data_IF_008220075362
#
_entry.id   IF_008220075362
#
_cell.length_a   1.000
_cell.length_b   1.000
_cell.length_c   1.000
_cell.angle_alpha   90.00
_cell.angle_beta   90.00
_cell.angle_gamma   90.00
#
_symmetry.space_group_name_H-M   'P 1'
#
loop_
_entity.id
_entity.type
_entity.pdbx_description
1 polymer ?
#
# COMPACT_ATOMS: atom_id res chain seq x y z
N UNK A 1 -4.10 -24.55 6.60
CA UNK A 1 -4.80 -25.40 7.14
C UNK A 1 -5.15 -25.47 5.27
N UNK A 2 -5.72 -23.90 4.80
CA UNK A 2 -6.33 -25.04 2.83
C UNK A 2 -5.16 -25.18 1.48
N UNK A 3 -3.97 -24.78 1.70
CA UNK A 3 -2.96 -25.08 0.89
C UNK A 3 -2.36 -25.85 0.98
N UNK A 4 -2.45 -26.83 2.08
CA UNK A 4 -1.62 -28.29 1.78
C UNK A 4 -2.57 -29.35 1.34
N UNK A 5 -3.94 -29.22 0.96
CA UNK A 5 -4.84 -30.03 0.32
C UNK A 5 -4.32 -29.74 -1.51
N UNK A 6 -3.17 -28.60 -1.80
CA UNK A 6 -3.87 -28.51 -3.24
C UNK A 6 -2.90 -29.87 -3.93
N UNK A 7 -1.94 -30.63 -3.12
CA UNK A 7 -1.20 -31.99 -3.89
C UNK A 7 -2.26 -32.84 -4.60
N UNK A 8 -3.62 -32.69 -4.01
CA UNK A 8 -4.71 -33.90 -4.58
C UNK A 8 -5.11 -33.80 -5.74
N UNK A 9 -4.80 -34.24 -6.63
CA UNK A 9 -5.15 -33.78 -8.48
C UNK A 9 -7.36 -34.13 -8.36
N UNK A 10 -7.79 -33.64 -7.52
CA UNK A 10 -9.15 -34.07 -7.31
C UNK A 10 -9.95 -33.05 -7.58
N UNK A 11 -10.29 -32.25 -8.75
CA UNK A 11 -11.20 -31.87 -9.55
C UNK A 11 -12.05 -31.03 -8.74
N UNK A 12 -12.67 -31.40 -7.71
CA UNK A 12 -14.42 -31.17 -7.07
C UNK A 12 -13.85 -29.67 -6.13
N UNK A 13 -12.29 -30.15 -5.70
CA UNK A 13 -11.71 -28.99 -4.35
C UNK A 13 -12.06 -27.79 -4.81
N UNK A 14 -11.96 -27.09 -6.11
CA UNK A 14 -11.96 -25.83 -6.37
C UNK A 14 -13.21 -25.29 -6.26
N UNK A 15 -14.47 -25.59 -6.19
CA UNK A 15 -15.69 -25.60 -6.27
C UNK A 15 -15.87 -24.80 -5.11
N UNK A 16 -15.15 -24.89 -3.41
CA UNK A 16 -15.33 -24.28 -2.40
C UNK A 16 -15.01 -23.22 -2.66
N UNK A 17 -15.76 -22.31 -1.64
CA UNK A 17 -15.86 -20.58 -1.63
C UNK A 17 -14.27 -20.22 -1.18
N UNK A 18 -13.76 -21.26 -0.44
CA UNK A 18 -12.65 -20.41 0.24
C UNK A 18 -11.24 -20.80 -1.09
N UNK A 19 -11.11 -21.91 -1.96
CA UNK A 19 -10.42 -21.84 -3.29
C UNK A 19 -10.94 -21.48 -4.34
N UNK A 20 -12.11 -20.89 -4.52
CA UNK A 20 -12.64 -19.98 -5.40
C UNK A 20 -11.62 -18.81 -6.32
N UNK A 21 -11.33 -17.57 -4.90
CA UNK A 21 -10.06 -16.68 -5.98
C UNK A 21 -8.88 -17.49 -6.19
N UNK A 22 -8.50 -19.34 -5.94
CA UNK A 22 -6.96 -19.30 -6.61
C UNK A 22 -7.02 -20.47 -7.52
N UNK A 23 -8.46 -20.55 -7.69
CA UNK A 23 -8.74 -20.81 -9.39
C UNK A 23 -8.14 -20.29 -10.72
N UNK A 24 -8.22 -19.12 -10.11
CA UNK A 24 -7.59 -18.28 -11.46
C UNK A 24 -6.27 -18.89 -11.96
N UNK A 25 -4.92 -18.97 -10.92
CA UNK A 25 -4.45 -19.37 -10.66
C UNK A 25 -3.39 -20.63 -10.79
N UNK A 26 -5.01 -21.80 -11.01
CA UNK A 26 -4.42 -22.81 -10.59
C UNK A 26 -3.42 -23.92 -11.31
N UNK A 27 -3.66 -23.29 -12.53
CA UNK A 27 -2.84 -23.90 -13.66
C UNK A 27 -1.36 -23.23 -13.32
N UNK A 28 -0.68 -22.62 -12.95
CA UNK A 28 0.24 -21.80 -12.04
C UNK A 28 1.01 -21.93 -10.94
N UNK A 29 0.12 -22.46 -10.02
CA UNK A 29 0.44 -23.28 -8.93
C UNK A 29 1.48 -24.34 -9.26
N UNK A 30 2.45 -24.23 -8.19
CA UNK A 30 3.76 -25.19 -8.39
C UNK A 30 4.09 -25.21 -6.46
N UNK A 31 4.00 -26.88 -6.01
CA UNK A 31 4.61 -26.85 -4.92
C UNK A 31 6.07 -27.84 -5.01
N UNK A 32 6.86 -27.01 -4.02
CA UNK A 32 8.12 -27.48 -4.27
C UNK A 32 8.49 -26.95 -2.92
N UNK A 33 8.36 -27.56 -1.73
CA UNK A 33 8.38 -27.69 -0.23
C UNK A 33 7.52 -26.26 0.52
N UNK A 34 7.38 -25.50 -0.21
CA UNK A 34 6.03 -24.27 -0.58
C UNK A 34 5.39 -24.36 -1.98
N UNK A 35 4.32 -23.68 -1.34
CA UNK A 35 3.14 -23.30 -2.12
C UNK A 35 3.65 -21.97 -2.90
N UNK A 36 3.71 -22.13 -4.15
CA UNK A 36 4.19 -20.92 -5.24
C UNK A 36 3.40 -20.76 -6.58
N UNK A 37 2.96 -19.24 -6.93
CA UNK A 37 2.46 -19.23 -7.92
C UNK A 37 3.53 -18.74 -8.82
N UNK A 38 4.27 -19.18 -10.08
CA UNK A 38 5.53 -18.53 -10.99
C UNK A 38 6.56 -18.57 -9.54
N UNK A 39 6.93 -17.38 -9.35
CA UNK A 39 8.21 -17.12 -8.60
C UNK A 39 7.43 -16.36 -7.08
N UNK A 40 6.24 -16.40 -7.06
CA UNK A 40 5.54 -15.79 -5.76
C UNK A 40 4.99 -16.78 -4.77
N UNK A 41 5.42 -16.72 -3.56
CA UNK A 41 5.08 -17.45 -2.16
C UNK A 41 3.29 -16.94 -2.29
N UNK A 42 2.19 -18.06 -2.05
CA UNK A 42 1.33 -17.79 -1.89
C UNK A 42 1.39 -17.81 -0.44
N UNK A 43 0.52 -17.05 0.36
CA UNK A 43 0.82 -16.70 1.64
C UNK A 43 -0.80 -17.16 2.02
N UNK A 44 -0.81 -17.85 3.43
CA UNK A 44 -2.28 -18.25 3.88
C UNK A 44 -2.56 -16.80 4.63
N UNK A 45 -4.22 -17.35 4.87
CA UNK A 45 -4.99 -15.75 5.58
C UNK A 45 -3.74 -15.31 6.81
N UNK A 46 -3.55 -16.15 7.71
CA UNK A 46 -3.24 -15.86 8.92
C UNK A 46 -1.61 -15.13 8.94
N UNK A 47 -1.01 -14.84 7.20
CA UNK A 47 0.40 -14.23 7.55
C UNK A 47 0.24 -13.36 6.28
N UNK A 48 -1.05 -12.91 5.67
CA UNK A 48 -1.49 -11.59 4.81
C UNK A 48 -1.09 -10.31 6.01
N UNK A 49 -1.44 -10.03 7.27
CA UNK A 49 -1.51 -9.71 8.43
C UNK A 49 0.23 -8.61 8.00
N UNK A 50 0.90 -10.01 8.37
CA UNK A 50 1.81 -9.54 8.79
C UNK A 50 2.92 -9.51 7.98
N UNK A 51 2.64 -10.17 6.57
CA UNK A 51 3.80 -9.45 5.83
C UNK A 51 3.18 -7.93 4.68
N UNK A 52 1.54 -7.56 5.06
CA UNK A 52 1.22 -6.12 4.65
C UNK A 52 2.14 -5.24 5.64
N UNK A 53 2.17 -6.10 6.92
CA UNK A 53 2.87 -4.87 8.35
C UNK A 53 4.55 -4.85 7.73
N UNK A 54 5.20 -6.21 7.49
CA UNK A 54 6.35 -5.65 7.02
C UNK A 54 6.61 -4.89 5.95
N UNK A 55 5.78 -5.00 4.76
CA UNK A 55 5.93 -4.70 3.66
C UNK A 55 5.88 -2.61 3.40
N UNK A 56 4.91 -2.41 4.92
CA UNK A 56 4.47 -0.76 4.90
C UNK A 56 4.88 -0.21 5.80
N UNK A 57 6.59 -1.19 6.83
CA UNK A 57 7.32 -0.51 7.49
C UNK A 57 7.93 0.74 7.38
N UNK A 58 8.25 1.00 5.76
CA UNK A 58 8.90 1.94 5.60
C UNK A 58 8.04 3.54 5.07
N UNK A 59 6.46 3.43 5.50
CA UNK A 59 5.42 4.55 5.20
C UNK A 59 5.37 5.17 4.23
N UNK A 60 6.23 4.04 2.89
CA UNK A 60 6.10 4.38 1.43
C UNK A 60 4.74 4.72 0.48
N UNK A 61 3.53 4.68 1.15
CA UNK A 61 2.39 4.54 0.99
C UNK A 61 1.97 3.45 0.20
N UNK A 62 0.21 3.54 -0.15
CA UNK A 62 0.27 2.74 -1.00
C UNK A 62 0.35 1.91 -2.10
N UNK A 63 0.95 2.68 -3.91
CA UNK A 63 1.28 2.23 -4.30
C UNK A 63 2.40 1.38 -4.60
N UNK A 64 3.78 1.99 -3.73
CA UNK A 64 5.11 1.10 -3.51
C UNK A 64 4.86 -0.06 -2.72
N UNK A 65 4.01 0.14 -1.47
CA UNK A 65 3.67 -1.39 -0.48
C UNK A 65 3.01 -2.39 -1.23
N UNK A 66 2.08 -2.13 -2.41
CA UNK A 66 1.44 -3.03 -3.18
C UNK A 66 2.39 -3.76 -4.15
N UNK A 67 3.52 -2.95 -4.85
CA UNK A 67 4.32 -3.08 -5.46
C UNK A 67 5.13 -3.86 -5.13
N UNK A 68 5.40 -3.89 -3.68
CA UNK A 68 6.52 -4.74 -2.77
C UNK A 68 5.85 -6.00 -2.70
N UNK A 69 4.49 -6.09 -2.52
CA UNK A 69 4.31 -7.39 -2.33
C UNK A 69 3.57 -8.10 -3.47
N UNK A 70 3.29 -7.58 -4.55
CA UNK A 70 3.30 -8.69 -5.48
C UNK A 70 4.52 -8.94 -6.47
N UNK A 71 5.51 -8.72 -5.68
CA UNK A 71 6.63 -9.18 -5.90
C UNK A 71 7.29 -10.08 -5.63
N UNK A 72 6.68 -10.12 -4.11
CA UNK A 72 7.34 -11.64 -3.97
C UNK A 72 5.80 -12.77 -3.60
N UNK A 73 5.08 -12.06 -3.08
CA UNK A 73 3.98 -12.39 -2.43
C UNK A 73 3.04 -12.46 -3.27
N UNK A 74 1.56 -13.95 -3.37
CA UNK A 74 0.80 -13.65 -4.05
C UNK A 74 -0.47 -13.85 -2.68
N UNK A 75 -1.66 -12.94 -3.03
CA UNK A 75 -2.97 -13.54 -2.30
C UNK A 75 -4.31 -12.77 -2.55
N UNK A 76 -5.61 -13.77 -2.31
CA UNK A 76 -6.60 -12.69 -3.21
C UNK A 76 -6.70 -11.58 -2.13
N UNK A 77 -7.59 -10.48 -2.98
CA UNK A 77 -7.55 -9.23 -2.34
C UNK A 77 -6.71 -8.58 -1.66
N UNK A 78 -5.10 -9.08 -2.29
CA UNK A 78 -3.76 -8.28 -1.94
C UNK A 78 -3.69 -6.65 -1.67
N UNK A 79 -4.15 -5.99 -2.99
CA UNK A 79 -4.78 -4.69 -3.10
C UNK A 79 -5.56 -3.68 -2.28
N UNK A 80 -6.69 -4.76 -1.83
CA UNK A 80 -7.65 -3.92 -0.94
C UNK A 80 -7.40 -3.70 0.77
N UNK A 81 -6.53 -5.19 0.75
CA UNK A 81 -6.33 -5.22 2.41
C UNK A 81 -5.21 -4.51 2.81
N UNK A 82 -4.28 -4.14 1.63
CA UNK A 82 -3.14 -3.37 1.75
C UNK A 82 -3.77 -2.12 1.58
N UNK A 83 -4.47 -1.48 1.09
CA UNK A 83 -5.12 -0.38 0.90
C UNK A 83 -5.83 0.38 2.14
N UNK A 84 -6.42 -0.86 2.61
CA UNK A 84 -7.25 -0.64 4.39
C UNK A 84 -6.33 -0.24 5.44
N UNK A 85 -5.50 -1.22 5.12
CA UNK A 85 -4.11 -0.93 6.70
C UNK A 85 -3.63 0.30 6.38
N UNK A 86 -3.18 0.88 4.93
CA UNK A 86 -2.29 1.76 5.18
C UNK A 86 -3.18 3.21 4.81
N UNK A 87 -4.59 3.08 4.97
CA UNK A 87 -5.15 4.15 4.62
C UNK A 87 -5.61 4.58 6.40
N UNK A 88 -5.51 3.71 6.93
CA UNK A 88 -5.36 3.62 8.85
C UNK A 88 -4.23 4.19 9.41
N UNK A 89 -3.08 4.17 8.71
CA UNK A 89 -1.89 4.34 8.84
C UNK A 89 -1.23 5.93 9.20
N UNK A 90 -1.48 6.92 9.77
CA UNK A 90 -1.32 7.80 10.77
C UNK A 90 0.20 8.28 10.12
N UNK A 91 1.02 7.55 9.78
CA UNK A 91 2.83 8.12 9.29
C UNK A 91 2.52 8.10 7.73
N UNK A 92 1.34 7.02 6.66
CA UNK A 92 1.61 6.99 6.05
C UNK A 92 0.71 8.11 5.02
N UNK A 93 -0.43 8.32 5.79
CA UNK A 93 -1.31 9.60 5.70
C UNK A 93 -0.50 11.05 5.80
N UNK A 94 0.40 10.98 6.72
CA UNK A 94 1.44 12.09 7.40
C UNK A 94 2.07 12.62 5.86
N UNK A 95 1.77 13.23 5.59
CA UNK A 95 2.82 14.49 4.12
C UNK A 95 3.08 15.47 4.45
N UNK A 96 4.04 16.21 4.63
CA UNK A 96 4.55 17.25 4.95
C UNK A 96 4.44 18.51 3.28
N UNK A 97 3.95 19.38 3.15
CA UNK A 97 3.91 20.76 2.23
C UNK A 97 5.11 21.43 2.98
N UNK A 98 6.38 21.62 2.16
CA UNK A 98 6.91 22.38 2.62
C UNK A 98 6.96 23.51 1.54
N UNK A 99 7.05 24.77 2.12
CA UNK A 99 6.77 25.66 1.98
C UNK A 99 8.43 26.78 2.16
N UNK A 100 8.91 27.22 1.11
CA UNK A 100 10.53 28.33 1.27
C UNK A 100 9.92 29.56 0.76
N UNK A 101 10.41 30.32 1.66
CA UNK A 101 9.93 31.67 1.75
C UNK A 101 12.23 32.03 0.91
N UNK A 102 12.10 32.56 -0.32
CA UNK A 102 12.91 32.81 -0.95
C UNK A 102 13.89 33.65 -0.54
N UNK A 103 13.06 34.51 -0.15
CA UNK A 103 13.98 35.91 0.62
C UNK A 103 14.50 35.49 1.80
N UNK A 104 13.98 34.70 2.98
CA UNK A 104 14.56 34.63 4.27
C UNK A 104 15.28 32.99 4.51
N UNK A 105 15.08 31.90 3.51
CA UNK A 105 14.98 31.08 3.37
C UNK A 105 14.71 30.31 4.41
N UNK A 106 13.62 30.64 5.51
CA UNK A 106 13.03 30.01 6.33
C UNK A 106 12.13 29.11 5.90
N UNK A 107 12.34 27.29 6.11
CA UNK A 107 11.49 26.52 5.34
C UNK A 107 10.20 26.80 6.70
N UNK A 108 9.14 26.50 5.95
CA UNK A 108 7.86 26.06 6.87
C UNK A 108 7.41 24.79 6.42
N UNK A 109 7.14 24.17 7.40
CA UNK A 109 6.52 22.83 7.20
C UNK A 109 5.13 22.69 8.05
N UNK A 110 4.14 22.29 7.27
CA UNK A 110 3.24 21.78 7.61
C UNK A 110 2.96 20.23 7.52
N UNK A 111 2.28 19.47 8.46
CA UNK A 111 2.13 18.37 8.31
C UNK A 111 0.87 18.28 8.19
N UNK A 112 0.17 17.31 6.67
CA UNK A 112 -1.04 17.47 6.29
C UNK A 112 -1.36 15.78 6.28
N UNK A 113 -2.49 15.59 5.97
CA UNK A 113 -2.90 13.93 5.82
C UNK A 113 -2.89 13.96 4.80
N UNK A 114 -2.96 14.82 3.45
CA UNK A 114 -3.40 14.55 1.97
C UNK A 114 -3.09 15.69 1.73
N UNK A 115 -2.22 15.24 0.02
CA UNK A 115 -1.31 16.54 -0.98
C UNK A 115 -2.82 16.97 -1.88
N UNK A 116 -3.78 16.97 -1.67
CA UNK A 116 -5.37 17.16 -1.85
C UNK A 116 -5.12 18.91 -2.28
N UNK A 117 -5.57 19.53 -3.56
CA UNK A 117 -5.32 20.53 -3.50
C UNK A 117 -6.26 21.86 -2.48
N UNK A 118 -7.92 21.21 -1.82
CA UNK A 118 -8.30 21.76 -1.12
C UNK A 118 -7.46 21.80 0.67
N UNK A 119 -6.84 20.93 0.87
CA UNK A 119 -5.97 21.12 2.22
C UNK A 119 -4.56 21.63 2.12
N UNK A 120 -4.37 21.75 0.74
CA UNK A 120 -2.72 22.64 0.51
C UNK A 120 -3.44 24.20 0.20
N UNK A 121 -5.02 24.59 -0.28
CA UNK A 121 -5.49 25.66 0.04
C UNK A 121 -4.92 26.35 1.21
N UNK A 122 -5.73 25.47 2.01
CA UNK A 122 -5.73 26.37 3.45
C UNK A 122 -4.28 26.53 4.46
N UNK A 123 -3.44 25.39 3.24
CA UNK A 123 -2.37 25.74 4.27
C UNK A 123 -1.50 27.10 3.53
N UNK A 124 -1.57 27.34 2.35
CA UNK A 124 -0.68 27.98 1.57
C UNK A 124 -1.39 29.44 1.91
N UNK A 125 -3.40 29.64 2.14
CA UNK A 125 -4.13 30.88 2.77
C UNK A 125 -3.28 31.15 3.81
N UNK A 126 -3.20 30.20 5.00
CA UNK A 126 -2.54 30.64 6.41
C UNK A 126 -1.01 30.70 6.21
N UNK A 127 -0.53 30.58 5.42
CA UNK A 127 0.73 31.21 4.97
C UNK A 127 1.09 32.35 4.18
N UNK A 128 0.17 32.41 3.34
CA UNK A 128 0.31 33.90 2.88
C UNK A 128 -0.78 35.07 3.63
N UNK A 129 -1.46 34.43 4.55
CA UNK A 129 -1.71 35.71 5.37
C UNK A 129 -0.62 36.02 6.75
N UNK A 130 0.44 35.40 7.12
CA UNK A 130 1.54 35.02 8.16
C UNK A 130 2.46 36.32 7.12
N UNK A 131 3.20 35.76 6.14
CA UNK A 131 4.26 36.28 5.47
C UNK A 131 3.47 37.14 3.98
N UNK A 132 2.38 37.29 3.76
CA UNK A 132 2.09 38.61 2.86
C UNK A 132 1.64 37.63 1.81
N UNK A 133 1.04 37.78 0.31
CA UNK A 133 0.84 36.81 -0.62
C UNK A 133 2.63 37.58 -1.82
N UNK A 134 2.63 36.02 -2.33
CA UNK A 134 4.33 36.47 -2.88
C UNK A 134 3.87 36.72 -3.74
N UNK A 135 4.85 37.14 -4.71
CA UNK A 135 4.93 37.88 -6.07
C UNK A 135 4.86 36.59 -7.15
N UNK A 136 5.44 36.01 -7.02
CA UNK A 136 6.01 34.79 -7.25
C UNK A 136 5.49 33.16 -6.78
N UNK A 137 5.07 32.23 -7.15
CA UNK A 137 5.27 30.65 -7.02
C UNK A 137 5.92 30.00 -7.70
N UNK A 138 7.28 29.11 -7.28
CA UNK A 138 7.91 28.54 -8.08
C UNK A 138 7.61 26.99 -6.92
N UNK A 139 7.63 25.91 -8.08
CA UNK A 139 7.22 24.60 -7.94
C UNK A 139 8.73 23.56 -7.36
#
# INVERSE_FOLDING_TARGET
>A
MIIENLHKHNTTIWNTPELKAYKTIKDEITVHNDVLSGHRIILPDVLRDKAIDVAHKGHQGICKTQNLLRSKVWFPNLDGLTEEKIKSCLACQATSSLLIDEYSRYPIVDITSSTNFHNLKTILEKTFTTFGIPEQLKS
#
